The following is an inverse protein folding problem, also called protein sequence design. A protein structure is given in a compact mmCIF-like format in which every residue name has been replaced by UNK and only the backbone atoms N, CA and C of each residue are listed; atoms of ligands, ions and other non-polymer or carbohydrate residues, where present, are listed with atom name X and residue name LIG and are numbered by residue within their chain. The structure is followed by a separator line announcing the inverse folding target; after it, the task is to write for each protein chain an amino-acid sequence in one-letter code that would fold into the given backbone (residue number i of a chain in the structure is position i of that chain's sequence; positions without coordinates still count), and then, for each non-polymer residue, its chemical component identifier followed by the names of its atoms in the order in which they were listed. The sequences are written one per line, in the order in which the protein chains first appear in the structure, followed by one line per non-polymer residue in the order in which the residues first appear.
data_IF_081387017003
#
_entry.id   IF_081387017003
#
_cell.length_a   1.000
_cell.length_b   1.000
_cell.length_c   1.000
_cell.angle_alpha   90.00
_cell.angle_beta   90.00
_cell.angle_gamma   90.00
#
_symmetry.space_group_name_H-M   'P 1'
#
loop_
_entity.id
_entity.type
_entity.pdbx_description
1 polymer ?
#
# COMPACT_ATOMS: atom_id res chain seq x y z
N UNK A 1 -12.49 -1.71 -9.40
CA UNK A 1 -12.59 -2.33 -8.27
C UNK A 1 -11.75 -1.52 -6.96
N UNK A 2 -12.54 -1.45 -6.17
CA UNK A 2 -11.34 -1.29 -4.90
C UNK A 2 -11.80 -2.45 -4.18
N UNK A 3 -10.34 -2.73 -3.38
CA UNK A 3 -9.96 -4.09 -3.19
C UNK A 3 -8.96 -3.76 -1.25
N UNK A 4 -9.56 -4.27 -0.22
CA UNK A 4 -9.22 -4.05 1.26
C UNK A 4 -8.61 -5.25 1.23
N UNK A 5 -7.30 -5.36 1.47
CA UNK A 5 -6.74 -7.06 2.20
C UNK A 5 -5.72 -6.80 3.10
N UNK A 6 -5.79 -7.52 4.03
CA UNK A 6 -5.28 -7.81 5.31
C UNK A 6 -3.93 -7.92 4.98
N UNK A 7 -2.81 -7.51 4.94
CA UNK A 7 -1.64 -7.84 4.67
C UNK A 7 -0.56 -7.75 6.18
N UNK A 8 -0.38 -8.41 6.77
CA UNK A 8 0.11 -8.63 8.17
C UNK A 8 1.25 -8.04 8.51
N UNK A 9 0.95 -6.61 8.69
CA UNK A 9 2.69 -5.86 9.13
C UNK A 9 3.22 -6.84 9.68
N UNK A 10 4.63 -6.76 9.99
CA UNK A 10 5.69 -7.86 11.11
C UNK A 10 5.54 -9.01 10.66
N UNK A 11 4.44 -9.57 9.96
CA UNK A 11 4.87 -10.84 9.45
C UNK A 11 5.08 -10.75 8.00
N UNK A 12 6.50 -11.18 7.99
CA UNK A 12 7.33 -11.21 6.22
C UNK A 12 6.74 -12.64 5.47
N UNK A 13 6.31 -13.49 5.75
CA UNK A 13 5.58 -14.66 4.76
C UNK A 13 3.77 -14.46 5.24
N UNK A 14 3.36 -13.67 5.58
CA UNK A 14 1.70 -13.42 5.85
C UNK A 14 2.12 -12.34 4.19
N UNK A 15 2.88 -11.02 4.81
CA UNK A 15 2.90 -10.46 3.78
C UNK A 15 2.79 -10.52 2.51
N UNK A 16 3.96 -11.17 2.39
CA UNK A 16 4.93 -11.66 0.84
C UNK A 16 3.43 -13.12 0.26
N UNK A 17 2.63 -13.21 1.02
CA UNK A 17 2.19 -14.13 0.17
C UNK A 17 0.87 -12.89 -0.16
N UNK A 18 0.11 -12.29 0.58
CA UNK A 18 -0.86 -11.12 0.16
C UNK A 18 0.14 -10.26 -1.50
N UNK A 19 1.24 -9.78 -1.17
CA UNK A 19 2.13 -9.26 -2.71
C UNK A 19 1.81 -10.37 -3.85
N UNK A 20 2.25 -11.59 -3.52
CA UNK A 20 2.05 -12.31 -4.87
C UNK A 20 0.56 -12.43 -5.06
N UNK A 21 -0.26 -12.40 -4.49
CA UNK A 21 -1.81 -12.53 -4.70
C UNK A 21 -1.93 -11.50 -5.66
N UNK A 22 -1.55 -9.87 -5.27
CA UNK A 22 -2.09 -9.01 -6.23
C UNK A 22 -0.90 -8.72 -7.22
N UNK A 23 -0.32 -9.27 -7.24
CA UNK A 23 0.77 -9.29 -8.53
C UNK A 23 0.36 -9.98 -9.10
N UNK A 24 -0.36 -11.31 -9.14
CA UNK A 24 -1.08 -12.46 -9.96
C UNK A 24 -2.12 -12.14 -10.50
N UNK A 25 -2.87 -10.88 -9.93
CA UNK A 25 -4.26 -10.60 -10.27
C UNK A 25 -4.18 -10.03 -11.65
N UNK A 26 -5.26 -9.85 -12.47
CA UNK A 26 -4.94 -9.29 -13.82
C UNK A 26 -5.06 -7.82 -13.91
N UNK A 27 -4.86 -6.99 -15.06
CA UNK A 27 -5.01 -5.92 -15.15
C UNK A 27 -4.45 -5.04 -14.66
N UNK A 28 -4.43 -3.54 -14.91
CA UNK A 28 -3.72 -2.70 -14.06
C UNK A 28 -4.39 -1.97 -13.01
N UNK A 29 -2.96 -2.00 -12.08
CA UNK A 29 -3.46 -1.82 -10.34
C UNK A 29 -2.78 -0.55 -9.96
N UNK A 30 -3.63 0.17 -9.31
CA UNK A 30 -2.90 0.95 -7.76
C UNK A 30 -2.84 0.38 -6.42
N UNK A 31 -1.89 0.69 -6.13
CA UNK A 31 -1.91 0.26 -4.26
C UNK A 31 -1.43 1.06 -3.58
N UNK A 32 -2.14 1.26 -2.60
CA UNK A 32 -2.23 1.66 -1.26
C UNK A 32 -1.73 1.11 -0.37
N UNK A 33 -0.48 1.42 0.29
CA UNK A 33 0.00 0.28 1.91
C UNK A 33 0.11 1.09 3.12
N UNK A 34 -0.66 0.65 3.74
CA UNK A 34 -1.15 1.07 5.24
C UNK A 34 -0.63 -0.10 6.14
N UNK A 35 1.23 0.28 6.01
CA UNK A 35 1.14 -1.05 7.18
C UNK A 35 2.26 -1.24 8.55
N UNK A 36 2.15 0.70 8.66
CA UNK A 36 2.41 1.15 10.05
C UNK A 36 1.81 -0.01 11.00
N UNK A 37 2.27 -0.26 11.88
CA UNK A 37 1.95 -0.99 13.69
C UNK A 37 1.82 0.25 14.53
N UNK A 38 0.22 0.83 14.95
CA UNK A 38 0.01 1.90 15.29
C UNK A 38 0.20 1.47 17.11
N UNK A 39 0.55 0.53 17.33
CA UNK A 39 0.87 -0.11 18.49
C UNK A 39 2.45 0.57 19.05
N UNK A 40 3.74 0.58 17.91
CA UNK A 40 4.78 0.82 18.34
C UNK A 40 4.94 2.45 18.28
N UNK A 41 3.81 2.92 17.79
CA UNK A 41 3.91 4.49 18.40
C UNK A 41 4.13 4.69 19.65
N UNK A 42 4.46 3.57 20.70
CA UNK A 42 4.81 3.87 22.31
C UNK A 42 5.99 4.85 22.53
N UNK A 43 6.53 5.16 21.66
CA UNK A 43 7.96 6.05 22.18
C UNK A 43 8.96 5.56 22.14
N UNK A 44 8.69 4.04 21.30
CA UNK A 44 10.46 3.51 21.01
C UNK A 44 10.03 3.36 19.14
N UNK A 45 11.50 2.80 18.67
CA UNK A 45 11.31 2.95 17.23
C UNK A 45 10.87 1.60 17.20
N UNK A 46 9.93 1.69 15.75
CA UNK A 46 9.52 0.00 15.33
C UNK A 46 10.55 -0.42 14.97
N UNK A 47 10.28 -1.63 15.41
CA UNK A 47 11.05 -2.56 14.44
C UNK A 47 10.78 -2.72 13.18
N UNK A 48 11.43 -2.28 11.90
CA UNK A 48 11.32 -2.29 10.81
C UNK A 48 12.19 -3.63 10.02
N UNK A 49 12.95 -4.05 10.81
CA UNK A 49 13.98 -5.53 10.03
C UNK A 49 13.28 -6.46 9.55
N UNK A 50 11.22 -6.66 9.73
CA UNK A 50 10.99 -7.38 9.13
C UNK A 50 10.78 -7.26 7.55
N UNK A 51 10.96 -6.08 7.12
CA UNK A 51 10.59 -5.66 5.68
C UNK A 51 11.90 -5.90 4.97
N UNK A 52 12.54 -6.39 5.37
CA UNK A 52 14.10 -7.15 4.54
C UNK A 52 13.84 -8.59 4.43
N UNK A 53 12.86 -9.24 5.31
CA UNK A 53 12.48 -10.72 5.30
C UNK A 53 11.43 -10.75 3.97
N UNK A 54 10.50 -9.71 4.08
CA UNK A 54 9.22 -9.47 3.29
C UNK A 54 9.40 -9.26 1.56
N UNK A 55 9.19 -10.17 0.98
CA UNK A 55 9.61 -9.99 -0.98
C UNK A 55 8.40 -9.07 -1.49
N UNK A 56 9.27 -7.54 -1.24
CA UNK A 56 8.39 -6.60 -1.77
C UNK A 56 8.28 -6.93 -3.02
N UNK A 57 9.62 -7.52 -4.27
CA UNK A 57 9.52 -7.87 -5.04
C UNK A 57 8.62 -8.42 -6.09
N UNK A 58 7.28 -8.99 -5.36
CA UNK A 58 6.68 -9.12 -5.91
C UNK A 58 5.53 -7.95 -6.52
N UNK A 59 5.95 -6.38 -5.68
CA UNK A 59 5.20 -5.61 -6.55
C UNK A 59 5.82 -4.53 -7.34
N UNK A 60 6.88 -5.58 -7.87
CA UNK A 60 7.58 -4.85 -9.20
C UNK A 60 7.77 -5.66 -10.10
N UNK A 61 6.02 -4.98 -10.46
CA UNK A 61 5.11 -5.59 -11.70
C UNK A 61 5.41 -4.28 -12.76
N UNK A 62 4.90 -4.52 -14.33
CA UNK A 62 5.10 -3.63 -15.30
C UNK A 62 3.35 -2.81 -14.92
N UNK A 63 2.25 -3.82 -14.68
CA UNK A 63 0.99 -3.49 -14.56
C UNK A 63 0.63 -3.00 -12.91
N UNK A 64 1.36 -3.04 -11.93
CA UNK A 64 1.78 -1.75 -10.94
C UNK A 64 1.72 -0.41 -11.52
N UNK A 65 1.13 0.56 -11.21
CA UNK A 65 1.80 1.27 -11.89
C UNK A 65 1.94 3.05 -10.85
N UNK A 66 1.18 2.50 -9.58
CA UNK A 66 1.31 3.65 -8.80
C UNK A 66 1.45 2.96 -7.68
N UNK A 67 1.78 3.03 -6.39
CA UNK A 67 1.95 2.60 -5.00
C UNK A 67 2.37 3.97 -3.90
N UNK A 68 0.65 3.77 -3.20
CA UNK A 68 0.95 5.13 -2.33
C UNK A 68 1.29 4.78 -1.10
N UNK A 69 2.41 5.05 -0.38
CA UNK A 69 2.93 4.55 1.11
C UNK A 69 2.39 5.75 1.90
N UNK A 70 1.30 4.87 2.94
CA UNK A 70 0.99 6.01 3.96
C UNK A 70 1.09 5.64 5.15
N UNK A 71 1.58 7.06 5.99
CA UNK A 71 1.81 6.12 7.50
C UNK A 71 2.65 7.12 8.01
N UNK A 72 3.81 6.68 9.42
CA UNK A 72 4.83 7.49 9.32
C UNK A 72 6.37 7.08 9.08
N UNK A 73 6.26 5.67 8.57
CA UNK A 73 7.26 5.33 8.40
C UNK A 73 7.63 5.19 6.71
N UNK A 74 7.04 6.24 5.86
CA UNK A 74 6.92 5.72 4.40
C UNK A 74 8.33 6.09 4.12
N UNK A 75 9.23 6.31 4.48
CA UNK A 75 10.60 6.60 3.27
C UNK A 75 11.27 5.05 3.91
N UNK A 76 10.61 4.46 4.87
CA UNK A 76 11.63 3.04 5.16
C UNK A 76 11.00 1.93 3.69
N UNK A 77 9.88 1.95 3.35
CA UNK A 77 8.56 1.26 3.12
C UNK A 77 9.40 1.69 1.37
N UNK A 78 9.12 2.83 1.18
CA UNK A 78 10.13 3.40 -0.31
C UNK A 78 11.23 2.87 -0.49
N UNK A 79 12.11 3.03 0.59
CA UNK A 79 13.54 2.84 0.30
C UNK A 79 13.91 0.98 -0.13
N UNK A 80 12.90 0.40 0.94
CA UNK A 80 12.24 -1.38 0.88
C UNK A 80 11.83 -1.40 -1.17
N UNK A 81 11.46 -0.49 -1.60
CA UNK A 81 10.53 -0.51 -2.72
C UNK A 81 11.13 -0.64 -3.67
N UNK A 82 12.14 0.59 -3.63
CA UNK A 82 13.24 0.60 -4.37
C UNK A 82 14.23 -0.37 -4.39
N UNK A 83 14.68 -1.03 -3.98
CA UNK A 83 15.38 -1.97 -3.31
C UNK A 83 15.03 -3.03 -3.66
N UNK A 84 13.93 -3.11 -4.17
CA UNK A 84 13.29 -4.21 -4.67
C UNK A 84 13.15 -4.04 -6.16
N UNK A 85 13.65 -2.81 -6.84
CA UNK A 85 13.44 -2.56 -8.37
C UNK A 85 12.40 -1.46 -8.84
N UNK A 86 11.71 -1.46 -7.67
CA UNK A 86 10.45 -0.45 -8.00
C UNK A 86 11.06 1.23 -8.23
N UNK A 87 10.46 1.63 -9.98
CA UNK A 87 11.03 2.71 -10.20
C UNK A 87 10.56 3.81 -8.85
N UNK A 88 11.25 4.82 -8.47
CA UNK A 88 11.03 5.87 -8.06
C UNK A 88 9.37 6.72 -8.38
N UNK A 89 9.46 6.70 -9.80
CA UNK A 89 8.43 7.61 -10.16
C UNK A 89 7.21 6.86 -9.92
N UNK A 90 6.69 5.70 -10.10
CA UNK A 90 6.08 4.57 -9.41
C UNK A 90 5.43 4.98 -7.72
N UNK A 91 6.37 5.70 -6.63
CA UNK A 91 6.14 5.63 -5.28
C UNK A 91 6.11 7.23 -5.32
N UNK A 92 4.73 6.76 -3.89
CA UNK A 92 4.48 8.52 -3.52
C UNK A 92 4.45 7.86 -1.97
N UNK A 93 4.59 9.10 -1.34
CA UNK A 93 4.66 9.16 0.17
C UNK A 93 3.38 10.06 0.84
N UNK A 94 2.69 9.78 1.63
CA UNK A 94 1.94 10.43 2.69
C UNK A 94 1.93 10.44 4.39
N UNK A 95 2.07 11.27 5.27
CA UNK A 95 1.63 11.24 6.53
C UNK A 95 0.22 10.92 6.67
N UNK A 96 -0.42 11.37 5.45
CA UNK A 96 -2.14 11.57 5.68
C UNK A 96 -2.63 9.93 5.44
N UNK A 97 -3.05 9.32 5.88
CA UNK A 97 -3.78 7.95 5.52
C UNK A 97 -4.97 8.26 5.47
N UNK A 98 -5.96 8.89 5.94
CA UNK A 98 -7.34 9.10 5.01
C UNK A 98 -7.42 9.84 3.75
N UNK A 99 -6.42 10.65 4.18
CA UNK A 99 -6.20 11.64 2.40
C UNK A 99 -5.27 10.93 1.20
N UNK A 100 -5.15 9.64 1.27
CA UNK A 100 -3.78 8.80 1.06
C UNK A 100 -4.32 8.53 -0.59
N UNK A 101 -5.89 8.88 -0.67
CA UNK A 101 -6.49 8.38 -1.99
C UNK A 101 -6.23 9.45 -3.07
N UNK A 102 -5.91 11.01 -2.66
CA UNK A 102 -5.77 11.82 -3.37
C UNK A 102 -4.33 12.01 -4.46
N UNK A 103 -3.37 10.81 -3.94
CA UNK A 103 -2.14 10.78 -4.92
C UNK A 103 -2.59 9.30 -5.77
N UNK A 104 -3.63 8.80 -5.86
CA UNK A 104 -4.22 7.97 -7.23
C UNK A 104 -4.28 8.27 -8.02
N UNK A 105 -3.90 8.07 -9.35
CA UNK A 105 -3.81 8.23 -10.52
C UNK A 105 -4.92 8.43 -11.40
N UNK A 106 -5.28 7.10 -11.63
CA UNK A 106 -6.67 6.98 -12.16
C UNK A 106 -6.82 6.71 -13.19
N UNK A 107 -5.76 6.59 -14.14
CA UNK A 107 -5.24 6.33 -15.50
C UNK A 107 -5.61 5.15 -15.48
N UNK A 108 -6.69 4.78 -16.29
CA UNK A 108 -7.28 3.30 -17.01
C UNK A 108 -6.72 2.30 -16.16
N UNK A 109 -6.80 2.55 -14.66
CA UNK A 109 -6.86 1.63 -13.47
C UNK A 109 -8.22 0.91 -13.65
N UNK A 110 -7.92 -1.00 -13.43
CA UNK A 110 -8.67 -1.69 -13.44
C UNK A 110 -9.01 -2.04 -11.95
N UNK A 111 -7.92 -1.68 -10.92
CA UNK A 111 -8.20 -2.50 -9.64
C UNK A 111 -7.71 -1.06 -8.92
N UNK A 112 -7.93 -0.99 -7.26
CA UNK A 112 -7.16 -0.52 -6.36
C UNK A 112 -6.70 -1.23 -5.65
N UNK A 113 -5.70 -2.04 -5.06
CA UNK A 113 -5.64 -2.33 -3.73
C UNK A 113 -5.10 -1.50 -2.40
N UNK A 114 -5.82 -1.47 -1.08
CA UNK A 114 -5.48 -0.91 -0.02
C UNK A 114 -5.44 -2.23 0.76
N UNK A 115 -3.91 -2.34 1.04
CA UNK A 115 -3.13 -3.22 1.58
C UNK A 115 -2.88 -2.88 3.23
N UNK A 116 -3.20 -3.43 4.17
CA UNK A 116 -3.37 -2.96 5.70
C UNK A 116 -2.85 -3.69 6.97
N UNK A 117 -2.55 -3.08 7.64
CA UNK A 117 -2.21 -4.14 9.03
C UNK A 117 -3.31 -4.51 10.04
N UNK A 118 -3.38 -5.13 10.52
CA UNK A 118 -4.36 -5.32 11.43
C UNK A 118 -4.99 -4.12 12.01
N UNK A 119 -4.34 -3.15 12.73
CA UNK A 119 -4.46 -2.19 13.23
C UNK A 119 -5.08 -0.95 12.53
N UNK A 120 -4.83 -1.21 11.25
CA UNK A 120 -5.35 -0.55 10.48
C UNK A 120 -6.75 -0.25 9.61
N UNK A 121 -7.45 -1.53 9.65
CA UNK A 121 -8.32 -1.99 9.07
C UNK A 121 -9.69 -0.80 9.29
N UNK A 122 -9.93 -0.10 10.03
CA UNK A 122 -10.98 0.64 10.27
C UNK A 122 -10.59 2.04 9.52
N UNK A 123 -9.06 2.54 8.98
CA UNK A 123 -8.65 3.32 8.27
C UNK A 123 -8.92 2.45 7.14
N UNK A 124 -8.54 1.28 6.36
CA UNK A 124 -8.78 0.53 5.58
C UNK A 124 -10.19 1.18 4.63
N UNK A 125 -10.91 0.98 5.75
CA UNK A 125 -12.24 0.79 5.62
C UNK A 125 -13.22 2.30 4.87
N UNK A 126 -12.43 3.45 5.73
CA UNK A 126 -12.63 5.04 5.57
C UNK A 126 -12.09 5.24 4.05
N UNK A 127 -10.85 4.52 4.12
CA UNK A 127 -9.91 5.00 2.54
C UNK A 127 -10.64 4.49 1.47
N UNK A 128 -11.54 3.06 1.59
CA UNK A 128 -12.16 2.53 0.48
C UNK A 128 -13.42 3.01 0.55
N UNK A 129 -13.87 4.24 1.10
CA UNK A 129 -15.03 4.35 0.59
C UNK A 129 -14.84 6.13 0.21
N UNK A 130 -13.82 6.46 0.49
CA UNK A 130 -13.21 7.69 -0.06
C UNK A 130 -12.81 7.56 -1.41
N UNK A 131 -11.81 6.65 -1.57
CA UNK A 131 -11.26 6.22 -3.32
C UNK A 131 -12.52 5.92 -3.87
N UNK A 132 -13.53 5.14 -3.23
CA UNK A 132 -15.25 4.84 -3.98
C UNK A 132 -15.24 6.18 -4.63
N UNK A 133 -15.66 7.43 -3.86
CA UNK A 133 -15.88 8.99 -3.81
C UNK A 133 -15.30 9.23 -5.05
N UNK A 134 -13.64 9.00 -4.48
CA UNK A 134 -13.08 10.06 -5.93
C UNK A 134 -13.13 9.92 -7.28
N UNK A 135 -13.25 7.81 -7.48
CA UNK A 135 -13.24 7.28 -8.92
C UNK A 135 -14.76 8.36 -9.06
N UNK A 136 -15.88 7.98 -8.68
CA UNK A 136 -17.13 8.65 -8.71
C UNK A 136 -16.27 10.32 -9.55
N UNK A 137 -16.73 11.11 -8.25
CA UNK A 137 -16.36 12.27 -9.20
C UNK A 137 -15.07 12.71 -10.09
N UNK A 138 -14.43 11.87 -10.14
CA UNK A 138 -13.12 12.16 -11.45
C UNK A 138 -14.10 11.51 -12.68
N UNK A 139 -15.05 10.34 -12.91
CA UNK A 139 -16.06 10.18 -13.99
C UNK A 139 -17.01 11.21 -14.25
N UNK A 140 -17.41 11.99 -13.52
CA UNK A 140 -18.18 12.79 -13.77
C UNK A 140 -17.94 13.82 -14.78
#
# INVERSE_FOLDING_TARGET
NVITHMAKGQNPIACSCVFEYVAKEPGKKEIILLLDDIFDRRGSSENMTWIFDCDFEFLNQPNITNIVIAGVRTTDYKLRLMMAGVPEEKLKETSDEEGAYKLLELNDTDSIYILHELYAADTAMKLRDSVKQYINEKEA
#
